data_IF_920650527733
#
_entry.id   IF_920650527733
#
_cell.length_a   1.000
_cell.length_b   1.000
_cell.length_c   1.000
_cell.angle_alpha   90.00
_cell.angle_beta   90.00
_cell.angle_gamma   90.00
#
_symmetry.space_group_name_H-M   'P 1'
#
loop_
_entity.id
_entity.type
_entity.pdbx_description
1 polymer ?
#
# COMPACT_ATOMS: atom_id res chain seq x y z
N UNK A 1 -49.96 -23.02 54.41
CA UNK A 1 -48.70 -22.41 55.19
C UNK A 1 -48.07 -21.94 54.10
N UNK A 2 -48.04 -20.36 54.68
CA UNK A 2 -46.85 -19.71 53.30
C UNK A 2 -45.51 -19.71 53.84
N UNK A 3 -44.82 -20.34 52.43
CA UNK A 3 -42.78 -20.38 52.50
C UNK A 3 -42.50 -19.26 51.39
N UNK A 4 -42.12 -18.18 51.93
CA UNK A 4 -41.56 -17.41 51.51
C UNK A 4 -40.24 -17.83 50.85
N UNK A 5 -39.66 -17.21 49.35
CA UNK A 5 -38.51 -17.14 49.66
C UNK A 5 -37.70 -16.56 47.94
N UNK A 6 -38.15 -15.40 47.81
CA UNK A 6 -37.32 -14.64 46.48
C UNK A 6 -35.72 -15.40 46.12
N UNK A 7 -35.57 -15.41 44.88
CA UNK A 7 -34.36 -15.17 43.96
C UNK A 7 -34.64 -14.52 42.69
N UNK A 8 -33.71 -13.65 42.93
CA UNK A 8 -33.69 -12.36 41.75
C UNK A 8 -32.76 -13.26 40.65
N UNK A 9 -33.08 -13.35 39.63
CA UNK A 9 -32.39 -14.10 38.23
C UNK A 9 -32.42 -13.16 37.78
N UNK A 10 -31.05 -12.55 38.19
CA UNK A 10 -30.35 -11.40 37.21
C UNK A 10 -29.76 -11.40 35.92
N UNK A 11 -31.17 -11.07 34.94
CA UNK A 11 -30.60 -11.87 33.36
C UNK A 11 -29.52 -11.21 32.95
N UNK A 12 -28.48 -11.43 32.69
CA UNK A 12 -27.57 -10.40 32.09
C UNK A 12 -27.36 -10.62 30.52
N UNK A 13 -27.87 -10.06 30.35
CA UNK A 13 -28.22 -10.19 28.34
C UNK A 13 -27.18 -9.27 28.23
N UNK A 14 -25.65 -10.37 27.94
CA UNK A 14 -24.68 -9.98 27.18
C UNK A 14 -25.23 -9.76 25.47
N UNK A 15 -25.72 -8.22 25.22
CA UNK A 15 -25.46 -7.73 24.54
C UNK A 15 -24.08 -8.41 23.55
N UNK A 16 -24.22 -9.37 22.64
CA UNK A 16 -23.28 -9.53 22.01
C UNK A 16 -23.16 -8.09 20.68
N UNK A 17 -22.49 -6.85 21.21
CA UNK A 17 -22.68 -5.82 20.25
C UNK A 17 -21.72 -6.36 19.18
N UNK A 18 -22.10 -6.79 18.03
CA UNK A 18 -21.84 -7.10 17.19
C UNK A 18 -20.60 -6.40 16.69
N UNK A 19 -19.55 -7.57 16.83
CA UNK A 19 -18.28 -6.76 16.33
C UNK A 19 -18.14 -7.40 14.96
N UNK A 20 -18.63 -6.11 14.41
CA UNK A 20 -18.66 -5.70 13.05
C UNK A 20 -17.16 -5.68 12.48
N UNK A 21 -17.02 -7.32 12.71
CA UNK A 21 -15.64 -7.02 11.80
C UNK A 21 -15.77 -6.57 10.23
N UNK A 22 -15.41 -5.60 10.18
CA UNK A 22 -15.54 -4.77 8.60
C UNK A 22 -14.65 -5.70 7.91
N UNK A 23 -14.49 -6.73 7.22
CA UNK A 23 -14.03 -8.01 6.15
C UNK A 23 -14.04 -7.01 5.43
N UNK A 24 -13.24 -5.60 5.37
CA UNK A 24 -12.38 -5.40 3.86
C UNK A 24 -11.98 -6.72 3.78
N UNK A 25 -12.21 -7.38 2.56
CA UNK A 25 -11.40 -8.76 1.80
C UNK A 25 -10.15 -7.75 1.76
N UNK A 26 -9.02 -7.92 2.44
CA UNK A 26 -7.73 -7.95 2.55
C UNK A 26 -7.16 -8.40 1.02
N UNK A 27 -7.59 -7.87 0.24
CA UNK A 27 -6.83 -8.11 -1.27
C UNK A 27 -5.15 -8.47 -0.91
N UNK A 28 -4.40 -9.46 -1.12
CA UNK A 28 -2.97 -9.55 -0.92
C UNK A 28 -2.30 -8.49 -1.72
N UNK A 29 -1.85 -7.18 -0.98
CA UNK A 29 -1.04 -6.36 -1.55
C UNK A 29 0.22 -7.15 -2.77
N UNK A 30 0.49 -7.95 -2.32
CA UNK A 30 1.55 -9.01 -3.07
C UNK A 30 1.28 -9.62 -3.96
N UNK A 31 2.63 -9.94 -4.74
CA UNK A 31 2.23 -10.72 -6.74
C UNK A 31 2.78 -9.72 -7.29
N UNK A 32 2.41 -9.93 -8.64
CA UNK A 32 2.60 -9.38 -9.37
C UNK A 32 1.53 -8.30 -10.30
N UNK A 33 2.27 -7.01 -10.59
CA UNK A 33 1.88 -6.04 -10.93
C UNK A 33 1.85 -5.40 -12.29
N UNK A 34 1.16 -4.74 -13.67
CA UNK A 34 1.81 -4.41 -14.77
C UNK A 34 1.38 -2.78 -14.74
N UNK A 35 2.67 -2.21 -14.97
CA UNK A 35 2.53 -0.71 -14.60
C UNK A 35 1.83 -0.25 -15.99
N UNK A 36 1.10 0.66 -15.80
CA UNK A 36 0.10 1.36 -16.75
C UNK A 36 0.25 3.05 -17.59
N UNK A 37 0.48 3.67 -16.25
CA UNK A 37 0.29 4.78 -16.34
C UNK A 37 1.94 5.51 -15.90
N UNK A 38 2.71 6.41 -16.58
CA UNK A 38 3.50 7.42 -15.96
C UNK A 38 2.68 9.07 -16.16
N UNK A 39 2.60 9.46 -14.84
CA UNK A 39 2.06 10.48 -14.77
C UNK A 39 3.22 11.60 -14.40
N UNK A 40 3.76 12.61 -15.42
CA UNK A 40 5.09 13.78 -14.36
C UNK A 40 4.27 14.74 -14.77
N UNK A 41 4.43 15.17 -13.68
CA UNK A 41 4.32 16.62 -12.67
C UNK A 41 5.24 17.77 -12.54
N UNK A 42 5.49 19.30 -13.37
CA UNK A 42 6.91 19.22 -13.37
C UNK A 42 6.69 21.27 -13.31
N UNK A 43 7.97 21.95 -12.72
CA UNK A 43 7.63 23.18 -12.45
C UNK A 43 8.69 23.55 -13.37
N UNK A 44 9.23 22.76 -14.50
CA UNK A 44 10.08 23.22 -15.96
C UNK A 44 10.71 22.42 -16.70
N UNK A 45 11.26 22.01 -17.38
CA UNK A 45 11.75 21.19 -18.94
C UNK A 45 12.55 20.47 -17.55
N UNK A 46 12.12 18.56 -18.23
CA UNK A 46 12.67 17.46 -17.48
C UNK A 46 14.64 17.51 -17.62
N UNK A 47 15.06 17.33 -16.35
CA UNK A 47 16.76 16.94 -16.98
C UNK A 47 17.12 15.16 -16.23
N UNK A 48 18.01 14.97 -17.62
CA UNK A 48 18.24 13.46 -17.69
C UNK A 48 18.61 12.81 -16.49
N UNK A 49 19.14 14.28 -15.14
CA UNK A 49 20.16 13.62 -14.18
C UNK A 49 19.10 13.19 -13.01
N UNK A 50 18.16 13.56 -13.27
CA UNK A 50 17.31 13.53 -12.07
C UNK A 50 16.49 12.37 -11.39
N UNK A 51 17.09 11.25 -11.85
CA UNK A 51 16.54 9.46 -11.96
C UNK A 51 17.36 8.85 -11.37
N UNK A 52 18.39 9.17 -10.48
CA UNK A 52 18.81 8.33 -9.49
C UNK A 52 18.17 7.53 -8.23
N UNK A 53 17.80 8.52 -7.44
CA UNK A 53 16.91 8.09 -6.34
C UNK A 53 15.03 7.57 -7.01
N UNK A 54 14.64 8.44 -7.76
CA UNK A 54 13.46 7.99 -8.42
C UNK A 54 13.70 6.94 -9.44
N UNK A 55 14.71 5.90 -9.88
CA UNK A 55 14.83 4.83 -10.31
C UNK A 55 13.59 4.06 -10.86
N UNK A 56 12.64 4.21 -9.86
CA UNK A 56 11.08 3.22 -10.66
C UNK A 56 10.70 3.81 -11.36
N UNK A 57 10.62 5.33 -10.90
CA UNK A 57 9.81 6.14 -11.69
C UNK A 57 9.78 6.59 -13.18
N UNK A 58 10.76 6.07 -13.41
CA UNK A 58 11.07 6.51 -15.37
C UNK A 58 9.58 5.76 -16.63
N UNK A 59 9.83 6.86 -17.70
CA UNK A 59 9.14 6.34 -18.89
C UNK A 59 9.13 4.73 -18.83
N UNK A 60 10.38 4.42 -19.29
CA UNK A 60 10.99 2.69 -19.31
C UNK A 60 10.36 1.81 -18.86
N UNK A 61 9.40 2.16 -17.62
CA UNK A 61 8.64 1.28 -16.96
C UNK A 61 7.20 0.87 -17.38
N UNK A 62 6.15 1.41 -18.52
CA UNK A 62 4.94 1.36 -18.57
C UNK A 62 5.00 0.44 -19.35
N UNK A 63 4.25 -0.76 -19.08
CA UNK A 63 3.99 -2.04 -19.84
C UNK A 63 4.85 -3.15 -19.49
N UNK A 64 5.60 -2.21 -18.14
CA UNK A 64 6.65 -3.64 -17.21
C UNK A 64 5.91 -4.05 -16.02
N UNK A 65 6.21 -5.31 -15.54
CA UNK A 65 5.81 -6.13 -14.62
C UNK A 65 7.00 -5.69 -13.21
N UNK A 66 5.99 -5.64 -12.64
CA UNK A 66 6.75 -5.23 -10.99
C UNK A 66 5.92 -6.17 -10.20
N UNK A 67 7.30 -6.92 -9.43
CA UNK A 67 6.71 -7.63 -8.23
C UNK A 67 6.99 -7.14 -7.21
N UNK A 68 6.05 -7.38 -5.99
CA UNK A 68 5.71 -6.90 -4.78
C UNK A 68 5.66 -8.50 -3.43
N UNK A 69 7.08 -8.03 -3.14
CA UNK A 69 7.35 -9.37 -2.33
C UNK A 69 7.64 -9.06 -0.50
N UNK A 70 6.88 -10.04 0.38
CA UNK A 70 7.12 -9.57 1.91
C UNK A 70 8.74 -9.79 2.25
N UNK A 71 9.46 -8.60 2.64
CA UNK A 71 10.37 -9.26 2.98
C UNK A 71 10.86 -9.23 5.11
N UNK A 72 10.55 -10.00 5.23
CA UNK A 72 10.84 -9.74 7.18
C UNK A 72 10.00 -8.78 7.69
N UNK A 73 10.30 -7.55 7.79
CA UNK A 73 9.55 -6.21 8.70
C UNK A 73 9.77 -4.93 7.04
N UNK A 74 10.00 -4.96 5.97
CA UNK A 74 10.08 -4.23 4.99
C UNK A 74 8.63 -5.40 3.74
N UNK A 75 8.72 -4.72 3.37
CA UNK A 75 8.13 -5.13 1.31
C UNK A 75 9.22 -4.32 0.32
N UNK A 76 9.72 -5.67 0.04
CA UNK A 76 10.16 -5.43 -1.64
C UNK A 76 9.54 -4.78 -3.10
N UNK A 77 9.81 -4.10 -3.74
CA UNK A 77 8.72 -3.85 -4.36
C UNK A 77 10.19 -3.29 -5.74
N UNK A 78 10.00 -4.11 -7.39
CA UNK A 78 10.97 -4.10 -8.15
C UNK A 78 10.55 -5.08 -9.22
N UNK A 79 11.41 -4.33 -10.40
CA UNK A 79 11.19 -5.00 -11.55
C UNK A 79 12.02 -6.09 -11.71
N UNK A 80 12.82 -6.08 -10.66
CA UNK A 80 14.08 -7.40 -10.89
C UNK A 80 15.03 -7.63 -9.50
N UNK A 81 15.18 -8.23 -9.50
CA UNK A 81 16.32 -8.41 -8.19
C UNK A 81 17.14 -7.68 -7.92
N UNK A 82 17.81 -6.68 -9.08
CA UNK A 82 18.67 -5.72 -8.98
C UNK A 82 18.24 -4.88 -9.00
N UNK A 83 16.62 -4.19 -9.63
CA UNK A 83 15.89 -3.09 -10.15
C UNK A 83 14.55 -2.81 -8.85
N UNK A 84 14.94 -2.66 -7.78
CA UNK A 84 13.75 -2.51 -7.19
C UNK A 84 14.48 -1.95 -5.56
N UNK A 85 13.39 -1.49 -5.33
CA UNK A 85 13.54 -1.00 -3.48
C UNK A 85 13.07 -1.28 -2.14
N UNK A 86 13.29 -1.55 -0.97
CA UNK A 86 12.76 -1.90 0.09
C UNK A 86 12.34 -0.53 0.71
N UNK A 87 10.99 -1.03 1.42
CA UNK A 87 10.26 0.17 1.44
C UNK A 87 9.65 -0.29 3.17
N UNK A 88 9.41 1.00 3.72
CA UNK A 88 8.88 0.75 5.27
C UNK A 88 7.68 0.88 5.60
N UNK A 89 6.56 0.15 6.07
CA UNK A 89 5.34 0.34 6.35
C UNK A 89 5.25 1.80 7.13
N UNK A 90 4.75 3.15 6.50
CA UNK A 90 3.96 3.81 7.62
C UNK A 90 2.46 4.44 7.66
N UNK A 91 1.93 3.83 7.22
CA UNK A 91 0.52 3.26 7.46
C UNK A 91 -0.36 2.76 7.12
N UNK A 92 -1.40 1.72 7.25
CA UNK A 92 -2.64 0.78 6.48
C UNK A 92 -1.74 1.12 4.81
N UNK A 93 -1.61 0.32 3.96
CA UNK A 93 -1.32 -0.02 2.44
C UNK A 93 -0.37 1.21 1.83
N UNK A 94 0.37 2.00 2.73
CA UNK A 94 1.30 3.19 2.47
C UNK A 94 2.53 2.67 3.15
N UNK A 95 3.45 2.57 2.09
CA UNK A 95 5.08 2.57 2.31
C UNK A 95 6.21 3.36 1.66
N UNK A 96 7.36 3.62 2.33
CA UNK A 96 8.24 4.49 1.52
C UNK A 96 9.52 3.76 1.92
N UNK A 97 10.44 4.24 0.82
CA UNK A 97 11.84 3.65 0.62
C UNK A 97 12.92 4.68 1.05
N UNK A 98 12.42 5.97 0.97
CA UNK A 98 13.18 7.02 1.38
C UNK A 98 12.07 8.22 2.13
N UNK A 99 12.17 9.65 1.75
CA UNK A 99 11.93 11.07 2.03
C UNK A 99 11.01 10.95 0.59
N UNK A 100 11.67 10.50 -0.44
CA UNK A 100 11.06 11.19 -1.90
C UNK A 100 10.40 9.67 -2.45
N UNK A 101 10.35 8.29 -2.35
CA UNK A 101 9.74 7.83 -3.03
C UNK A 101 8.58 6.87 -2.07
N UNK A 102 7.88 7.05 -2.05
CA UNK A 102 6.58 6.30 -1.65
C UNK A 102 5.39 5.50 -2.48
N UNK A 103 5.27 4.25 -1.54
CA UNK A 103 4.01 3.32 -2.45
C UNK A 103 3.08 3.42 -1.53
N UNK A 104 1.55 3.01 -2.58
CA UNK A 104 0.14 2.93 -2.05
C UNK A 104 -0.38 1.95 -2.35
N UNK A 105 -1.00 1.30 -1.47
CA UNK A 105 -1.66 0.35 -2.18
C UNK A 105 -3.64 0.44 -1.88
N UNK A 106 -4.23 -0.13 -3.28
CA UNK A 106 -5.82 -0.03 -2.85
C UNK A 106 -6.57 0.11 -4.29
N UNK A 107 -7.99 -0.26 -4.17
CA UNK A 107 -8.13 -0.76 -5.72
C UNK A 107 -7.68 -1.87 -6.47
N UNK A 108 -6.64 -2.97 -5.94
CA UNK A 108 -6.13 -3.53 -6.80
C UNK A 108 -5.25 -3.23 -7.58
N UNK A 109 -4.39 -1.93 -7.56
CA UNK A 109 -3.42 -0.65 -8.11
C UNK A 109 -2.31 -0.60 -7.15
N UNK A 110 -1.20 -0.56 -7.60
CA UNK A 110 -0.01 0.04 -6.69
C UNK A 110 0.70 1.44 -7.59
N UNK A 111 0.24 2.26 -6.40
CA UNK A 111 1.08 3.51 -6.32
C UNK A 111 2.31 3.95 -5.97
N UNK A 112 2.55 4.23 -7.30
CA UNK A 112 4.33 4.21 -6.92
C UNK A 112 4.70 6.36 -7.19
N UNK A 113 4.46 7.04 -5.66
CA UNK A 113 4.90 8.70 -6.25
C UNK A 113 6.67 8.57 -5.87
N UNK A 114 7.09 9.54 -6.47
CA UNK A 114 8.88 9.94 -6.72
C UNK A 114 8.74 11.64 -6.43
N UNK A 115 9.62 11.91 -5.88
CA UNK A 115 9.83 13.83 -5.82
C UNK A 115 11.08 13.57 -5.96
N UNK A 116 11.53 14.48 -7.16
CA UNK A 116 13.39 14.30 -7.39
C UNK A 116 13.46 16.01 -8.01
N UNK A 117 14.24 16.92 -7.78
CA UNK A 117 15.00 17.96 -8.39
C UNK A 117 13.60 18.80 -8.73
N UNK A 118 12.69 18.94 -7.91
CA UNK A 118 11.38 19.76 -8.18
C UNK A 118 10.76 18.83 -9.61
N UNK A 119 10.65 17.53 -9.70
CA UNK A 119 9.53 16.67 -10.60
C UNK A 119 8.89 16.17 -9.75
N UNK A 120 7.42 15.80 -9.26
CA UNK A 120 6.76 14.57 -9.07
C UNK A 120 6.44 13.73 -10.55
N UNK A 121 6.69 12.42 -10.17
CA UNK A 121 6.93 11.37 -11.31
C UNK A 121 5.17 10.19 -10.29
N UNK A 122 4.39 10.09 -10.82
CA UNK A 122 3.77 9.06 -9.98
C UNK A 122 3.44 7.88 -11.16
N UNK A 123 3.68 6.58 -10.97
CA UNK A 123 3.49 5.55 -11.51
C UNK A 123 2.41 4.56 -11.09
N UNK A 124 1.54 4.12 -11.88
CA UNK A 124 0.17 3.44 -11.65
C UNK A 124 0.28 1.96 -12.37
N UNK A 125 0.23 0.86 -11.50
CA UNK A 125 0.58 -0.32 -11.94
C UNK A 125 -0.91 -1.07 -11.33
N UNK A 126 -1.42 -2.17 -12.33
CA UNK A 126 -2.65 -2.96 -12.00
C UNK A 126 -2.12 -4.26 -11.68
N UNK A 127 -2.84 -4.73 -10.40
CA UNK A 127 -2.68 -6.09 -9.95
C UNK A 127 -2.63 -7.00 -11.41
N UNK A 128 -2.20 -7.86 -11.69
CA UNK A 128 -2.06 -9.06 -12.40
C UNK A 128 -3.22 -10.23 -12.00
#
# INVERSE_FOLDING_TARGET
MKTILSILAAALTLSLAGCNTYLESSESIYGDYVCTQLIVESDGAPRESVIDECRLCSSAYVGQRVVVEPESYLLWIGFSAEQGGHFTQVKPNRYTSGKNVKAAFGNSQLVIDCTEGGYQYRIICQKM
#
